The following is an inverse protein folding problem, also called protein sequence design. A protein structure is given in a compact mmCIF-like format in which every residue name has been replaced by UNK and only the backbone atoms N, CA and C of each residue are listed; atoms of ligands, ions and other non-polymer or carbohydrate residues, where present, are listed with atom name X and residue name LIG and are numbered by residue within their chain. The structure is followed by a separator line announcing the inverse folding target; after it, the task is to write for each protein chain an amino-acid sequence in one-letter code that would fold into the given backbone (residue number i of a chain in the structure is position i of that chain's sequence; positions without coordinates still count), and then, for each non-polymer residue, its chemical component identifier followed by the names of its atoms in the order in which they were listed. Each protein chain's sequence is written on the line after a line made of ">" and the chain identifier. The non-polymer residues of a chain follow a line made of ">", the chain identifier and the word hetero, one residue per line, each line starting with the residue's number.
data_IF_318952134904
#
_entry.id   IF_318952134904
#
_cell.length_a   1.000
_cell.length_b   1.000
_cell.length_c   1.000
_cell.angle_alpha   90.00
_cell.angle_beta   90.00
_cell.angle_gamma   90.00
#
_symmetry.space_group_name_H-M   'P 1'
#
loop_
_entity.id
_entity.type
_entity.pdbx_description
1 polymer ?
#
# COMPACT_ATOMS: atom_id res chain seq x y z
N UNK A 1 -83.77 -36.25 17.16
CA UNK A 1 -82.56 -35.01 16.54
C UNK A 1 -83.89 -33.83 16.28
N UNK A 2 -84.04 -32.80 17.10
CA UNK A 2 -84.76 -31.50 16.59
C UNK A 2 -84.81 -31.05 15.53
N UNK A 3 -85.34 -30.47 14.28
CA UNK A 3 -85.26 -29.95 13.28
C UNK A 3 -84.91 -28.59 13.08
N UNK A 4 -83.66 -28.10 12.81
CA UNK A 4 -83.03 -26.88 13.28
C UNK A 4 -83.89 -25.78 12.55
N UNK A 5 -84.37 -24.81 13.12
CA UNK A 5 -85.76 -23.71 12.15
C UNK A 5 -84.66 -23.17 10.92
N UNK A 6 -85.52 -23.65 9.71
CA UNK A 6 -85.24 -23.55 7.83
C UNK A 6 -83.95 -22.64 7.97
N UNK A 7 -84.15 -21.39 8.53
CA UNK A 7 -83.43 -20.27 8.06
C UNK A 7 -82.01 -20.40 8.72
N UNK A 8 -81.67 -20.82 9.62
CA UNK A 8 -80.11 -21.77 10.43
C UNK A 8 -79.75 -22.68 9.13
N UNK A 9 -80.52 -23.50 8.95
CA UNK A 9 -80.36 -24.33 7.83
C UNK A 9 -79.75 -23.97 6.58
N UNK A 10 -80.27 -22.76 5.78
CA UNK A 10 -79.71 -22.32 4.99
C UNK A 10 -78.65 -21.22 5.04
N UNK A 11 -78.26 -20.27 6.20
CA UNK A 11 -76.94 -20.09 6.82
C UNK A 11 -75.89 -21.12 7.05
N UNK A 12 -76.03 -22.03 7.34
CA UNK A 12 -75.29 -22.94 7.25
C UNK A 12 -75.04 -23.97 6.11
N UNK A 13 -75.57 -23.55 5.26
CA UNK A 13 -75.44 -24.17 3.58
C UNK A 13 -74.58 -23.24 2.89
N UNK A 14 -74.74 -21.84 3.10
CA UNK A 14 -73.79 -21.09 2.56
C UNK A 14 -72.41 -20.83 3.61
N UNK A 15 -72.37 -21.15 4.22
CA UNK A 15 -71.23 -20.70 4.99
C UNK A 15 -70.33 -21.90 4.55
N UNK A 16 -70.79 -23.23 4.69
CA UNK A 16 -70.40 -24.64 3.84
C UNK A 16 -69.58 -24.33 2.92
N UNK A 17 -70.96 -23.85 1.52
CA UNK A 17 -70.11 -23.54 0.23
C UNK A 17 -69.49 -22.69 -0.19
N UNK A 18 -69.27 -21.70 1.51
CA UNK A 18 -68.46 -20.29 1.06
C UNK A 18 -67.48 -21.07 1.59
N UNK A 19 -66.68 -22.06 2.94
CA UNK A 19 -65.66 -22.59 2.87
C UNK A 19 -65.17 -23.69 2.14
N UNK A 20 -66.02 -24.32 1.40
CA UNK A 20 -65.61 -25.18 0.44
C UNK A 20 -64.68 -24.84 -0.79
N UNK A 21 -65.52 -23.26 -1.24
CA UNK A 21 -64.71 -22.35 -2.36
C UNK A 21 -63.69 -21.98 -1.77
N UNK A 22 -63.71 -21.37 -0.42
CA UNK A 22 -61.93 -20.79 -0.20
C UNK A 22 -61.04 -22.09 0.25
N UNK A 23 -61.82 -23.12 0.49
CA UNK A 23 -60.65 -24.57 0.41
C UNK A 23 -60.38 -24.64 -1.02
N UNK A 24 -61.00 -24.76 -1.82
CA UNK A 24 -60.67 -25.08 -3.31
C UNK A 24 -59.45 -24.12 -4.14
N UNK A 25 -60.00 -23.10 -3.74
CA UNK A 25 -58.75 -21.71 -3.83
C UNK A 25 -57.78 -21.80 -3.29
N UNK A 26 -57.48 -22.10 -1.97
CA UNK A 26 -56.60 -22.12 -1.25
C UNK A 26 -55.41 -23.56 -1.51
N UNK A 27 -55.99 -24.42 -1.98
CA UNK A 27 -55.51 -25.82 -2.24
C UNK A 27 -55.32 -25.97 -3.56
N UNK A 28 -55.92 -25.05 -4.93
CA UNK A 28 -55.13 -25.28 -6.08
C UNK A 28 -55.02 -23.67 -6.52
N UNK A 29 -55.47 -22.23 -6.30
CA UNK A 29 -55.18 -21.77 -6.57
C UNK A 29 -53.91 -20.56 -6.17
N UNK A 30 -53.91 -21.08 -4.64
CA UNK A 30 -53.03 -20.44 -3.79
C UNK A 30 -51.69 -21.00 -3.82
N UNK A 31 -51.51 -22.05 -4.41
CA UNK A 31 -49.93 -22.98 -4.42
C UNK A 31 -49.64 -22.89 -6.14
N UNK A 32 -50.38 -22.72 -6.96
CA UNK A 32 -50.32 -22.86 -7.90
C UNK A 32 -49.93 -21.50 -8.78
N UNK A 33 -50.24 -20.68 -7.95
CA UNK A 33 -49.93 -19.17 -9.13
C UNK A 33 -49.75 -17.98 -7.83
N UNK A 34 -50.18 -18.11 -6.89
CA UNK A 34 -50.16 -16.66 -6.08
C UNK A 34 -48.88 -16.97 -5.11
N UNK A 35 -48.05 -17.73 -4.69
CA UNK A 35 -47.21 -18.49 -4.67
C UNK A 35 -45.61 -18.37 -4.99
N UNK A 36 -45.52 -18.89 -6.61
CA UNK A 36 -45.10 -18.95 -7.13
C UNK A 36 -44.54 -17.29 -7.51
N UNK A 37 -45.58 -16.38 -8.41
CA UNK A 37 -45.38 -15.20 -8.53
C UNK A 37 -45.10 -14.42 -7.04
N UNK A 38 -45.64 -14.57 -5.84
CA UNK A 38 -45.01 -13.31 -4.61
C UNK A 38 -43.47 -14.08 -4.31
N UNK A 39 -42.98 -15.16 -5.12
CA UNK A 39 -41.48 -15.52 -4.71
C UNK A 39 -40.08 -14.89 -5.58
N UNK A 40 -41.16 -14.92 -7.06
CA UNK A 40 -40.41 -14.01 -8.30
C UNK A 40 -40.53 -12.71 -7.81
N UNK A 41 -41.42 -11.94 -7.65
CA UNK A 41 -41.65 -10.59 -6.82
C UNK A 41 -40.32 -10.38 -6.27
N UNK A 42 -40.57 -10.95 -4.67
CA UNK A 42 -39.25 -11.08 -4.12
C UNK A 42 -37.95 -11.22 -4.48
N UNK A 43 -37.49 -12.30 -5.29
CA UNK A 43 -36.43 -12.34 -6.11
C UNK A 43 -36.16 -11.00 -6.75
N UNK A 44 -37.13 -10.97 -7.62
CA UNK A 44 -36.92 -9.15 -8.45
C UNK A 44 -36.27 -8.13 -7.78
N UNK A 45 -37.23 -7.74 -6.25
CA UNK A 45 -37.00 -6.85 -5.33
C UNK A 45 -35.41 -7.45 -4.87
N UNK A 46 -35.17 -8.42 -4.40
CA UNK A 46 -33.44 -8.73 -3.86
C UNK A 46 -32.41 -8.34 -5.32
N UNK A 47 -32.45 -8.73 -6.29
CA UNK A 47 -31.42 -8.50 -7.18
C UNK A 47 -31.54 -6.80 -7.15
N UNK A 48 -32.72 -6.06 -7.58
CA UNK A 48 -32.84 -4.56 -7.29
C UNK A 48 -31.94 -4.12 -6.62
N UNK A 49 -31.61 -4.09 -5.64
CA UNK A 49 -31.30 -4.09 -4.26
C UNK A 49 -29.90 -4.04 -4.45
N UNK A 50 -29.61 -5.49 -5.13
CA UNK A 50 -27.87 -5.95 -5.18
C UNK A 50 -27.36 -4.74 -6.13
N UNK A 51 -28.28 -4.46 -7.70
CA UNK A 51 -27.71 -4.10 -8.32
C UNK A 51 -27.50 -2.39 -7.95
N UNK A 52 -28.46 -1.48 -7.16
CA UNK A 52 -28.64 -0.30 -6.53
C UNK A 52 -27.14 -0.29 -5.85
N UNK A 53 -26.79 -1.11 -4.84
CA UNK A 53 -25.75 -1.47 -4.15
C UNK A 53 -24.60 -1.29 -4.87
N UNK A 54 -24.25 -2.26 -6.27
CA UNK A 54 -23.54 -2.08 -7.29
C UNK A 54 -22.82 -0.60 -7.72
N UNK A 55 -24.05 -0.21 -8.16
CA UNK A 55 -24.28 1.16 -9.10
C UNK A 55 -23.75 2.44 -7.78
N UNK A 56 -24.33 2.03 -6.66
CA UNK A 56 -24.09 3.41 -5.80
C UNK A 56 -22.32 3.14 -5.12
N UNK A 57 -21.60 1.71 -5.22
CA UNK A 57 -20.32 2.17 -5.29
C UNK A 57 -19.75 2.65 -6.68
N UNK A 58 -19.81 1.80 -7.55
CA UNK A 58 -19.34 2.34 -9.15
C UNK A 58 -19.28 3.82 -9.28
N UNK A 59 -20.32 4.73 -8.54
CA UNK A 59 -20.55 5.92 -8.48
C UNK A 59 -19.40 6.77 -8.18
N UNK A 60 -18.60 6.08 -6.81
CA UNK A 60 -17.55 6.84 -5.95
C UNK A 60 -16.59 6.72 -7.06
N UNK A 61 -16.35 5.33 -7.64
CA UNK A 61 -15.13 5.31 -8.35
C UNK A 61 -14.57 6.50 -9.07
N UNK A 62 -14.73 7.46 -9.79
CA UNK A 62 -14.36 8.17 -10.04
C UNK A 62 -13.79 9.49 -9.09
N UNK A 63 -14.19 9.58 -8.23
CA UNK A 63 -13.77 10.24 -7.09
C UNK A 63 -12.29 9.26 -6.38
N UNK A 64 -12.38 8.14 -6.15
CA UNK A 64 -11.49 7.71 -5.59
C UNK A 64 -10.29 7.84 -6.62
N UNK A 65 -10.80 7.96 -7.96
CA UNK A 65 -9.61 7.75 -8.94
C UNK A 65 -9.10 9.16 -9.26
N UNK A 66 -9.91 10.33 -9.07
CA UNK A 66 -9.31 11.73 -8.84
C UNK A 66 -8.59 11.93 -7.56
N UNK A 67 -9.05 11.40 -6.39
CA UNK A 67 -8.06 11.06 -5.25
C UNK A 67 -6.33 10.82 -5.76
N UNK A 68 -6.82 9.74 -6.17
CA UNK A 68 -5.40 8.64 -6.31
C UNK A 68 -4.64 9.18 -7.37
N UNK A 69 -5.03 10.07 -8.76
CA UNK A 69 -4.33 10.63 -9.34
C UNK A 69 -4.09 11.83 -9.02
N UNK A 70 -4.56 12.63 -7.93
CA UNK A 70 -3.68 13.73 -7.17
C UNK A 70 -2.62 13.66 -6.20
N UNK A 71 -2.69 12.22 -5.49
CA UNK A 71 -2.38 12.09 -4.99
C UNK A 71 -0.84 11.55 -5.58
N UNK A 72 -0.76 10.78 -6.59
CA UNK A 72 0.34 10.19 -7.51
C UNK A 72 0.82 11.59 -7.83
N UNK A 73 0.27 13.05 -8.44
CA UNK A 73 0.52 13.94 -9.01
C UNK A 73 1.93 14.75 -8.06
N UNK A 74 0.92 14.39 -6.56
CA UNK A 74 2.18 15.07 -5.51
C UNK A 74 3.21 14.28 -5.46
N UNK A 75 2.90 12.85 -5.25
CA UNK A 75 4.82 12.08 -4.73
C UNK A 75 5.40 12.74 -5.82
N UNK A 76 5.09 12.49 -7.06
CA UNK A 76 5.74 12.95 -8.76
C UNK A 76 6.54 13.98 -7.92
N UNK A 77 6.01 15.30 -6.99
CA UNK A 77 6.70 16.16 -6.76
C UNK A 77 7.69 16.27 -6.01
N UNK A 78 7.83 15.42 -5.22
CA UNK A 78 8.40 14.88 -4.20
C UNK A 78 8.77 13.38 -4.48
N UNK A 79 10.41 13.63 -5.14
CA UNK A 79 10.83 12.50 -5.32
C UNK A 79 11.29 11.86 -4.11
N UNK A 80 10.98 10.57 -4.06
CA UNK A 80 11.33 9.23 -3.14
C UNK A 80 12.54 8.77 -3.52
N UNK A 81 12.90 8.97 -4.57
CA UNK A 81 13.69 8.14 -5.52
C UNK A 81 14.82 8.98 -5.52
N UNK A 82 15.94 8.65 -5.55
CA UNK A 82 17.38 9.36 -5.77
C UNK A 82 17.02 9.79 -7.40
N UNK A 83 17.63 10.86 -7.68
CA UNK A 83 18.07 11.24 -9.15
C UNK A 83 19.03 10.70 -10.01
N UNK A 84 19.54 10.19 -9.50
CA UNK A 84 20.94 9.71 -10.18
C UNK A 84 20.52 7.94 -10.56
N UNK A 85 20.82 7.40 -12.14
CA UNK A 85 20.57 6.35 -12.99
C UNK A 85 21.54 5.05 -12.52
N UNK A 86 22.86 5.28 -11.66
CA UNK A 86 23.24 4.35 -11.53
C UNK A 86 23.68 4.08 -9.61
N UNK A 87 24.10 3.15 -9.65
CA UNK A 87 24.47 3.08 -7.84
C UNK A 87 25.84 3.58 -7.77
N UNK A 88 26.97 3.46 -8.65
CA UNK A 88 27.67 4.28 -8.24
C UNK A 88 27.59 5.90 -8.44
N UNK A 89 26.76 5.93 -8.98
CA UNK A 89 26.42 7.99 -9.09
C UNK A 89 25.62 8.60 -7.78
N UNK A 90 25.09 7.42 -7.60
CA UNK A 90 23.87 7.63 -6.44
C UNK A 90 24.83 7.76 -5.32
N UNK A 91 26.56 7.13 -5.02
CA UNK A 91 26.92 7.00 -3.90
C UNK A 91 27.64 7.93 -3.71
N UNK A 92 28.25 8.62 -5.03
CA UNK A 92 28.50 10.51 -5.26
C UNK A 92 27.89 11.24 -4.72
N UNK A 93 26.87 11.23 -5.49
CA UNK A 93 25.00 12.31 -5.16
C UNK A 93 25.13 12.33 -3.76
N UNK A 94 24.96 10.87 -2.91
CA UNK A 94 24.57 11.14 -1.65
C UNK A 94 25.77 11.86 -1.23
N UNK A 95 26.75 11.73 -0.91
CA UNK A 95 28.89 11.98 0.13
C UNK A 95 28.17 13.45 -0.47
N UNK A 96 27.93 14.05 -1.17
CA UNK A 96 28.16 15.58 -1.63
C UNK A 96 27.17 16.31 -1.04
N UNK A 97 25.55 15.16 -0.72
CA UNK A 97 24.63 16.32 -0.14
C UNK A 97 25.21 16.12 1.33
N UNK A 98 25.63 15.00 1.76
CA UNK A 98 25.31 15.05 3.34
C UNK A 98 26.77 16.26 3.39
N UNK A 99 27.89 16.27 2.99
CA UNK A 99 28.96 17.31 3.28
C UNK A 99 27.96 18.27 3.21
N UNK A 100 27.20 18.81 1.96
CA UNK A 100 26.08 20.14 2.01
C UNK A 100 25.40 20.39 3.28
N UNK A 101 24.76 19.47 3.92
CA UNK A 101 24.23 19.33 4.56
C UNK A 101 24.96 19.96 5.88
N UNK A 102 26.00 18.79 6.36
CA UNK A 102 26.85 19.55 7.60
C UNK A 102 27.83 20.70 7.13
N UNK A 103 27.66 21.14 6.56
CA UNK A 103 28.57 22.55 6.21
C UNK A 103 27.16 23.80 6.56
N UNK A 104 26.07 23.02 5.78
CA UNK A 104 24.66 24.01 6.54
C UNK A 104 24.30 24.57 7.86
N UNK A 105 24.73 23.26 8.43
CA UNK A 105 24.64 23.09 10.09
C UNK A 105 25.64 23.58 10.86
N UNK A 106 26.88 23.62 10.30
CA UNK A 106 28.36 24.35 11.23
C UNK A 106 28.59 25.31 10.55
N UNK A 107 27.83 26.57 10.85
CA UNK A 107 28.34 27.92 10.35
C UNK A 107 30.02 28.25 10.77
N UNK A 108 30.73 27.98 10.20
CA UNK A 108 32.15 27.89 10.41
C UNK A 108 33.64 26.56 10.69
N UNK A 109 32.75 25.58 10.33
CA UNK A 109 33.38 24.34 10.27
C UNK A 109 33.51 24.26 11.72
N UNK A 110 33.25 24.56 12.63
CA UNK A 110 34.07 24.29 13.74
C UNK A 110 32.79 23.03 15.29
N UNK A 111 31.83 23.06 14.83
CA UNK A 111 31.26 22.47 15.52
C UNK A 111 31.09 20.77 14.71
N UNK A 112 31.09 20.75 13.51
CA UNK A 112 31.29 18.98 13.19
C UNK A 112 31.88 18.88 12.00
N UNK A 113 32.89 17.72 12.42
CA UNK A 113 33.79 17.07 11.54
C UNK A 113 33.23 15.67 10.92
N UNK A 114 33.34 15.42 9.57
CA UNK A 114 33.13 14.06 9.37
C UNK A 114 34.15 13.44 9.24
N UNK A 115 34.27 12.09 9.72
CA UNK A 115 35.13 11.19 10.49
C UNK A 115 35.15 10.24 9.57
N UNK A 116 34.66 10.06 8.99
CA UNK A 116 34.61 8.73 8.13
C UNK A 116 33.17 8.59 7.12
N UNK A 117 33.62 7.98 5.81
CA UNK A 117 32.07 7.98 4.92
C UNK A 117 32.84 6.63 4.12
N UNK A 118 32.35 5.79 3.66
CA UNK A 118 32.17 4.48 3.47
C UNK A 118 31.22 3.98 2.37
N UNK A 119 31.17 3.54 1.56
CA UNK A 119 29.54 3.12 0.68
C UNK A 119 29.50 1.43 1.22
N UNK A 120 28.41 1.59 1.64
CA UNK A 120 28.08 0.19 1.76
C UNK A 120 27.36 -0.54 0.62
N UNK A 121 28.14 -1.58 0.14
CA UNK A 121 27.63 -2.76 -0.61
C UNK A 121 26.03 -3.75 -0.30
N UNK A 122 24.90 -3.04 -0.21
CA UNK A 122 23.90 -3.95 -0.16
C UNK A 122 23.62 -4.47 -1.51
N UNK A 123 24.02 -6.17 -0.86
CA UNK A 123 23.23 -6.84 -2.24
C UNK A 123 21.85 -6.94 -2.68
N UNK A 124 21.83 -6.90 -3.78
CA UNK A 124 20.40 -6.80 -4.65
C UNK A 124 19.35 -8.25 -4.19
N UNK A 125 18.75 -8.18 -3.48
CA UNK A 125 17.67 -9.12 -3.74
C UNK A 125 16.51 -7.86 -3.75
N UNK A 126 16.36 -6.85 -3.21
CA UNK A 126 15.24 -5.91 -3.52
C UNK A 126 14.74 -5.52 -4.97
N UNK A 127 13.31 -5.33 -4.64
CA UNK A 127 12.52 -5.11 -5.87
C UNK A 127 13.08 -3.50 -6.34
N UNK A 128 13.86 -2.82 -5.94
CA UNK A 128 14.65 -1.52 -5.98
C UNK A 128 15.96 -1.40 -5.69
N UNK A 129 17.09 -1.12 -6.51
CA UNK A 129 18.32 -1.03 -6.11
C UNK A 129 18.84 0.26 -5.13
N UNK A 130 18.56 -0.24 -3.88
CA UNK A 130 19.53 0.49 -2.45
C UNK A 130 20.72 0.65 -2.45
N UNK A 131 20.86 1.78 -2.36
CA UNK A 131 22.07 2.16 -1.92
C UNK A 131 22.44 3.23 -0.14
N UNK A 132 23.50 2.92 0.16
CA UNK A 132 23.82 3.40 1.19
C UNK A 132 25.16 3.41 1.63
N UNK A 133 25.38 4.68 2.31
CA UNK A 133 27.00 4.98 2.65
C UNK A 133 26.90 5.22 4.11
N UNK A 134 27.88 3.80 4.71
CA UNK A 134 28.26 4.60 6.51
C UNK A 134 29.03 5.50 6.76
N UNK A 135 28.50 6.64 7.38
CA UNK A 135 28.77 7.92 8.20
C UNK A 135 29.36 8.20 9.02
N UNK A 136 30.09 8.34 9.81
CA UNK A 136 30.68 8.84 11.03
C UNK A 136 31.06 10.21 11.50
N UNK A 137 30.04 10.86 12.13
CA UNK A 137 30.33 12.19 11.95
C UNK A 137 30.78 12.53 13.81
N UNK A 138 31.26 13.50 14.23
CA UNK A 138 31.87 14.42 15.39
C UNK A 138 31.11 15.80 15.35
N UNK A 139 30.33 16.13 16.02
CA UNK A 139 29.66 16.82 15.89
C UNK A 139 29.18 17.84 17.63
N UNK A 140 28.97 18.61 17.78
CA UNK A 140 28.09 18.73 18.97
C UNK A 140 26.46 19.12 19.16
N UNK A 141 25.96 18.60 20.04
CA UNK A 141 24.88 17.95 20.41
C UNK A 141 23.52 19.13 19.50
N UNK A 142 23.81 20.08 19.21
CA UNK A 142 22.28 20.48 19.11
C UNK A 142 23.06 20.80 17.18
N UNK A 143 23.83 20.75 16.97
CA UNK A 143 24.37 20.49 15.28
C UNK A 143 23.67 19.52 15.00
N UNK A 144 23.89 18.19 15.85
CA UNK A 144 23.79 16.83 15.43
C UNK A 144 22.55 16.76 15.53
N UNK A 145 21.16 17.46 15.60
CA UNK A 145 20.12 17.32 15.87
C UNK A 145 19.78 17.79 14.75
N UNK A 146 20.29 18.96 14.00
CA UNK A 146 19.60 19.71 13.04
C UNK A 146 20.22 19.29 11.70
N UNK A 147 21.85 18.13 11.67
CA UNK A 147 21.85 17.32 10.56
C UNK A 147 21.03 16.49 10.14
N UNK A 148 20.42 15.65 11.59
CA UNK A 148 19.72 14.76 11.42
C UNK A 148 18.36 15.01 10.88
N UNK A 149 17.74 15.88 11.49
CA UNK A 149 16.70 16.53 10.99
C UNK A 149 17.00 17.27 9.67
N UNK A 150 17.52 18.13 9.10
CA UNK A 150 17.69 18.05 7.96
C UNK A 150 17.80 17.16 6.76
N UNK A 151 18.72 16.10 7.28
CA UNK A 151 18.56 14.46 6.11
C UNK A 151 17.80 13.71 6.17
N UNK A 152 16.47 13.87 7.36
CA UNK A 152 15.50 13.20 7.34
C UNK A 152 13.99 14.12 6.51
N UNK A 153 14.20 15.13 6.62
CA UNK A 153 13.41 15.82 5.44
C UNK A 153 13.66 16.70 4.52
N UNK A 154 14.87 16.32 3.85
CA UNK A 154 15.36 16.64 3.01
C UNK A 154 14.99 15.90 1.61
N UNK A 155 14.95 16.41 0.32
CA UNK A 155 14.75 15.89 -0.30
C UNK A 155 15.98 15.70 -1.71
N UNK A 156 15.63 14.20 -1.93
CA UNK A 156 15.07 13.10 -1.85
C UNK A 156 14.55 12.46 -0.41
N UNK A 157 13.68 11.64 -0.35
CA UNK A 157 13.77 11.11 0.82
C UNK A 157 15.12 10.28 1.01
N UNK A 158 15.42 10.03 2.27
CA UNK A 158 16.77 9.72 2.63
C UNK A 158 16.41 8.91 4.24
N UNK A 159 17.11 7.72 4.44
CA UNK A 159 17.04 7.11 6.02
C UNK A 159 18.10 6.78 6.25
N UNK A 160 17.39 6.61 7.69
CA UNK A 160 19.18 6.67 8.85
C UNK A 160 18.65 5.63 9.25
N UNK A 161 19.71 4.42 9.19
CA UNK A 161 19.64 3.23 9.92
C UNK A 161 20.76 2.97 10.71
N UNK A 162 21.27 2.11 11.67
CA UNK A 162 22.40 2.23 12.60
C UNK A 162 22.74 2.97 13.02
N UNK A 163 22.05 3.81 13.75
CA UNK A 163 22.59 5.20 14.29
C UNK A 163 22.80 4.65 15.99
N UNK A 164 24.24 5.38 16.08
CA UNK A 164 25.06 5.12 17.27
C UNK A 164 25.34 6.08 17.47
N UNK A 165 24.83 6.70 18.87
CA UNK A 165 25.57 8.14 19.23
C UNK A 165 25.92 7.64 20.54
N UNK A 166 27.87 8.21 20.87
CA UNK A 166 28.63 8.02 21.84
C UNK A 166 28.76 9.17 22.29
N UNK A 167 28.96 9.51 23.60
CA UNK A 167 29.76 10.94 24.09
C UNK A 167 31.48 10.80 23.93
N UNK A 168 32.07 11.14 23.29
CA UNK A 168 33.46 11.56 23.60
C UNK A 168 33.75 12.66 24.47
N UNK A 169 33.92 11.68 25.51
CA UNK A 169 34.62 12.55 27.05
C UNK A 169 36.22 12.32 26.96
N UNK A 170 36.78 13.07 26.53
CA UNK A 170 38.04 13.06 26.27
C UNK A 170 38.48 14.14 27.70
N UNK A 171 38.56 13.10 28.61
CA UNK A 171 38.95 13.63 30.30
C UNK A 171 40.15 13.63 30.49
N UNK A 172 41.08 14.22 29.64
CA UNK A 172 42.67 14.95 29.74
C UNK A 172 43.30 16.14 28.83
N UNK A 173 43.14 17.19 29.32
CA UNK A 173 43.50 18.05 28.70
C UNK A 173 42.88 18.93 27.51
N UNK A 174 41.95 19.68 27.71
CA UNK A 174 42.53 20.82 27.15
C UNK A 174 40.93 22.36 27.65
N UNK A 175 41.49 22.97 28.71
CA UNK A 175 40.45 24.16 28.94
C UNK A 175 40.44 24.80 28.13
N UNK A 176 39.32 24.61 27.03
CA UNK A 176 38.84 25.44 25.84
C UNK A 176 37.44 25.09 25.25
N UNK A 177 36.64 26.38 25.74
CA UNK A 177 35.48 26.47 25.51
C UNK A 177 34.46 25.70 23.86
N UNK A 178 33.93 24.56 24.47
CA UNK A 178 33.92 23.79 22.90
C UNK A 178 33.34 22.41 23.21
N UNK A 179 31.40 22.30 23.34
CA UNK A 179 30.55 21.27 23.83
C UNK A 179 31.42 20.08 23.52
N UNK A 180 31.47 19.23 24.60
CA UNK A 180 31.93 17.76 24.50
C UNK A 180 31.20 17.12 22.93
N UNK A 181 31.92 16.88 22.09
CA UNK A 181 31.79 16.22 20.85
C UNK A 181 31.09 14.84 21.55
N UNK A 182 29.60 14.82 20.52
CA UNK A 182 29.09 13.73 20.38
C UNK A 182 29.69 12.51 18.85
N UNK A 183 30.04 11.75 19.05
CA UNK A 183 30.59 10.59 18.20
C UNK A 183 29.38 9.89 17.51
N UNK A 184 29.24 10.18 16.67
CA UNK A 184 27.69 9.51 15.79
C UNK A 184 28.28 8.63 14.39
N UNK A 185 27.59 7.72 14.50
CA UNK A 185 27.62 6.80 13.54
C UNK A 185 26.53 6.53 12.69
N UNK A 186 25.94 6.49 11.66
CA UNK A 186 24.56 5.46 11.10
C UNK A 186 24.72 5.86 9.89
N UNK A 187 23.78 4.92 9.26
CA UNK A 187 24.05 4.32 7.57
C UNK A 187 22.69 5.21 7.27
N UNK A 188 23.19 5.92 6.15
CA UNK A 188 22.10 6.85 5.23
C UNK A 188 21.71 5.65 3.95
N UNK A 189 20.74 5.63 3.59
CA UNK A 189 20.67 4.98 2.48
C UNK A 189 19.32 5.50 1.45
N UNK A 190 19.44 5.59 0.55
CA UNK A 190 18.24 5.64 -0.20
C UNK A 190 18.01 4.56 -1.92
N UNK A 191 16.68 4.95 -1.86
CA UNK A 191 16.15 4.40 -3.27
C UNK A 191 16.82 4.30 -5.07
N UNK A 192 17.02 3.96 -5.57
CA UNK A 192 16.80 3.86 -7.21
C UNK A 192 15.57 4.25 -8.16
N UNK A 193 14.82 4.95 -8.83
CA UNK A 193 14.06 5.26 -10.12
C UNK A 193 14.18 3.40 -10.33
N UNK A 194 13.44 2.80 -10.19
CA UNK A 194 13.50 1.43 -11.26
C UNK A 194 14.16 2.25 -13.21
N UNK A 195 15.38 1.57 -13.57
CA UNK A 195 15.05 1.81 -14.49
C UNK A 195 14.12 1.54 -15.64
N UNK A 196 13.65 2.59 -16.85
CA UNK A 196 12.35 2.31 -17.72
C UNK A 196 13.04 0.76 -18.38
N UNK A 197 12.06 -0.62 -17.99
CA UNK A 197 12.61 -1.71 -18.79
C UNK A 197 12.76 -0.90 -19.76
N UNK A 198 13.60 -1.60 -20.55
CA UNK A 198 13.72 -1.53 -22.71
C UNK A 198 13.18 -2.50 -22.97
N UNK A 199 11.75 -2.34 -23.18
CA UNK A 199 11.02 -3.18 -23.95
C UNK A 199 11.97 -3.34 -25.42
N UNK A 200 12.95 -3.94 -25.43
CA UNK A 200 13.87 -4.33 -26.57
C UNK A 200 14.54 -5.46 -26.99
N UNK A 201 14.62 -6.35 -25.74
CA UNK A 201 15.20 -7.50 -25.60
C UNK A 201 13.68 -8.40 -25.59
N UNK A 202 13.38 -8.94 -26.81
CA UNK A 202 12.16 -9.47 -27.01
C UNK A 202 12.51 -10.85 -26.04
N UNK A 203 12.21 -11.84 -25.70
CA UNK A 203 12.04 -12.98 -25.03
C UNK A 203 12.16 -14.11 -26.37
N UNK A 204 13.58 -14.88 -26.96
CA UNK A 204 13.60 -15.75 -27.99
C UNK A 204 12.53 -17.10 -27.47
N UNK A 205 12.02 -17.11 -28.80
CA UNK A 205 11.49 -18.03 -28.40
C UNK A 205 11.66 -19.73 -28.41
N UNK A 206 11.64 -20.29 -26.96
CA UNK A 206 12.28 -21.68 -26.77
C UNK A 206 11.80 -22.79 -27.42
N UNK A 207 13.01 -22.82 -28.19
CA UNK A 207 13.15 -23.43 -29.52
C UNK A 207 12.65 -25.21 -29.43
N UNK A 208 11.76 -26.13 -29.33
CA UNK A 208 10.75 -27.44 -29.35
C UNK A 208 12.06 -28.43 -29.00
N UNK A 209 12.07 -28.31 -27.68
CA UNK A 209 13.30 -29.59 -27.46
C UNK A 209 12.02 -30.99 -27.76
N UNK A 210 11.84 -31.22 -28.60
CA UNK A 210 10.90 -32.45 -28.91
C UNK A 210 10.85 -33.08 -30.20
N UNK A 211 11.59 -33.81 -30.50
CA UNK A 211 11.59 -34.76 -31.48
C UNK A 211 13.29 -35.30 -32.00
N UNK A 212 14.04 -35.96 -30.72
CA UNK A 212 14.84 -37.34 -31.30
C UNK A 212 15.51 -37.86 -29.80
N UNK A 213 14.34 -39.01 -29.91
CA UNK A 213 14.39 -40.12 -28.98
C UNK A 213 13.55 -41.22 -29.16
N UNK A 214 14.33 -42.04 -30.37
CA UNK A 214 14.58 -43.64 -29.99
C UNK A 214 13.39 -44.21 -30.11
N UNK A 215 13.50 -45.29 -30.96
CA UNK A 215 14.03 -46.35 -31.41
C UNK A 215 14.50 -47.41 -30.44
N UNK A 216 13.57 -48.12 -29.63
CA UNK A 216 13.64 -49.17 -29.31
C UNK A 216 12.66 -50.11 -28.54
N UNK A 217 12.29 -51.25 -29.22
CA UNK A 217 11.75 -52.84 -28.22
C UNK A 217 10.18 -52.78 -28.44
N UNK A 218 10.07 -53.96 -29.17
CA UNK A 218 9.22 -54.82 -29.04
C UNK A 218 8.36 -54.86 -30.12
#
# INVERSE_FOLDING_TARGET
>A
MAPLPADRQRWLALGLLLAALAAGYLLLVHPWWTVPLLEANRRIADLRERDLRIRTQLEQAPEVARQWQAAVAQQAQRPGFLPEATVELATAGLVQRLEAVVREASPGNRSCAISNQSPLNIPGKEQFARVAVQVRIRCGVPETAAVLYALETGRPRLFIENLNILSQRYAYMAQETGAGGLDVSFDLYGYLQPAPVQEGAAPMPAQQAMASGGDDAR
#
